data_IF_646852824902
#
_entry.id   IF_646852824902
#
_cell.length_a   1.000
_cell.length_b   1.000
_cell.length_c   1.000
_cell.angle_alpha   90.00
_cell.angle_beta   90.00
_cell.angle_gamma   90.00
#
_symmetry.space_group_name_H-M   'P 1'
#
loop_
_entity.id
_entity.type
_entity.pdbx_description
1 polymer ?
#
# COMPACT_ATOMS: atom_id res chain seq x y z
N UNK A 1 57.53 10.57 20.28
CA UNK A 1 56.83 9.84 19.51
C UNK A 1 55.77 9.22 20.49
N UNK A 2 54.69 9.34 20.60
CA UNK A 2 53.23 10.04 19.90
C UNK A 2 52.27 10.41 21.17
N UNK A 3 52.30 12.10 21.19
CA UNK A 3 50.92 12.84 21.56
C UNK A 3 49.83 12.57 20.81
N UNK A 4 48.98 12.04 20.83
CA UNK A 4 47.79 12.34 20.39
C UNK A 4 46.58 12.82 21.73
N UNK A 5 46.00 13.73 22.11
CA UNK A 5 44.93 14.73 22.69
C UNK A 5 43.81 14.20 22.61
N UNK A 6 43.22 13.49 23.48
CA UNK A 6 42.02 13.40 23.75
C UNK A 6 41.27 14.26 23.74
N UNK A 7 41.05 15.21 22.75
CA UNK A 7 40.25 16.11 22.58
C UNK A 7 38.39 16.18 23.46
N UNK A 8 38.02 16.61 23.90
CA UNK A 8 36.90 16.84 25.18
C UNK A 8 35.57 17.37 24.39
N UNK A 9 35.17 16.68 23.62
CA UNK A 9 33.93 17.35 22.88
C UNK A 9 32.60 17.44 23.92
N UNK A 10 32.62 18.59 24.61
CA UNK A 10 31.41 19.13 25.45
C UNK A 10 29.83 18.83 24.40
N UNK A 11 29.46 17.48 25.30
CA UNK A 11 27.93 17.33 25.61
C UNK A 11 27.37 18.27 25.34
N UNK A 12 26.19 18.69 24.35
CA UNK A 12 25.56 19.80 24.84
C UNK A 12 24.54 18.91 24.91
N UNK A 13 24.15 19.75 26.64
CA UNK A 13 23.05 19.32 27.45
C UNK A 13 22.19 20.42 27.57
N UNK A 14 21.12 20.34 26.22
CA UNK A 14 20.01 20.47 25.82
C UNK A 14 19.08 19.51 26.87
N UNK A 15 17.88 19.85 27.51
CA UNK A 15 17.03 18.56 27.76
C UNK A 15 16.33 18.54 26.67
N UNK A 16 16.06 17.21 26.14
CA UNK A 16 15.50 16.49 25.14
C UNK A 16 13.66 17.22 25.51
N UNK A 17 13.35 17.68 24.50
CA UNK A 17 12.06 18.16 24.37
C UNK A 17 10.92 16.38 24.72
N UNK A 18 10.41 16.45 25.69
CA UNK A 18 9.42 15.02 26.05
C UNK A 18 8.40 15.35 26.13
N UNK A 19 7.58 16.80 25.43
CA UNK A 19 6.24 16.69 25.81
C UNK A 19 5.23 15.99 24.50
N UNK A 20 6.43 15.41 23.81
CA UNK A 20 5.46 14.37 22.97
C UNK A 20 4.54 13.61 23.80
N UNK A 21 5.26 12.55 24.44
CA UNK A 21 5.13 11.29 25.54
C UNK A 21 3.59 12.07 26.01
N UNK A 22 3.49 13.15 26.56
CA UNK A 22 2.36 13.42 26.96
C UNK A 22 1.03 13.66 26.00
N UNK A 23 1.24 13.81 24.73
CA UNK A 23 0.22 13.42 23.55
C UNK A 23 0.28 11.81 23.36
N UNK A 24 1.52 11.12 23.34
CA UNK A 24 0.94 9.92 23.93
C UNK A 24 0.25 9.45 25.01
N UNK A 25 0.47 9.29 25.60
CA UNK A 25 -0.09 9.39 27.12
C UNK A 25 -2.03 9.96 26.78
N UNK A 26 -2.09 10.74 26.44
CA UNK A 26 -3.26 11.20 26.00
C UNK A 26 -3.84 10.83 24.82
N UNK A 27 -3.58 10.13 24.16
CA UNK A 27 -4.14 8.81 23.41
C UNK A 27 -4.30 7.86 23.66
N UNK A 28 -3.43 7.22 24.33
CA UNK A 28 -3.56 5.82 25.23
C UNK A 28 -4.85 5.87 26.63
N UNK A 29 -4.88 7.37 26.70
CA UNK A 29 -6.38 7.39 27.82
C UNK A 29 -7.96 6.75 27.28
N UNK A 30 -7.96 7.36 25.76
CA UNK A 30 -9.04 6.84 24.90
C UNK A 30 -9.46 5.46 25.11
N UNK A 31 -10.45 5.37 24.87
CA UNK A 31 -11.01 3.72 25.17
C UNK A 31 -10.67 2.88 23.63
N UNK A 32 -10.49 1.65 23.87
CA UNK A 32 -10.42 1.13 22.27
C UNK A 32 -11.61 1.03 21.77
N UNK A 33 -11.59 1.87 20.32
CA UNK A 33 -13.04 1.46 19.78
C UNK A 33 -13.88 0.19 19.82
N UNK A 34 -14.88 0.11 20.41
CA UNK A 34 -15.64 -1.35 20.58
C UNK A 34 -16.05 -1.45 19.51
N UNK A 35 -16.47 -2.95 18.87
CA UNK A 35 -16.54 -3.78 17.77
C UNK A 35 -17.89 -3.37 17.08
N UNK A 36 -18.53 -2.48 17.72
CA UNK A 36 -20.33 -1.42 17.69
C UNK A 36 -20.30 -0.15 17.07
N UNK A 37 -19.19 0.49 16.54
CA UNK A 37 -19.01 1.68 16.20
C UNK A 37 -18.76 1.29 15.02
N UNK A 38 -20.01 1.08 14.17
CA UNK A 38 -20.16 1.47 12.73
C UNK A 38 -19.19 2.24 11.93
N UNK A 39 -18.59 2.62 11.28
CA UNK A 39 -17.42 4.06 10.90
C UNK A 39 -18.87 5.02 10.74
N UNK A 40 -18.88 5.67 11.64
CA UNK A 40 -19.60 7.42 11.64
C UNK A 40 -19.71 7.48 10.05
N UNK A 41 -20.31 7.76 9.57
CA UNK A 41 -20.35 8.72 8.33
C UNK A 41 -20.22 9.95 8.36
N UNK A 42 -20.63 10.62 9.39
CA UNK A 42 -20.00 12.09 9.99
C UNK A 42 -18.40 11.94 9.98
N UNK A 43 -17.65 11.20 10.03
CA UNK A 43 -15.84 11.37 10.12
C UNK A 43 -15.47 11.01 8.82
N UNK A 44 -16.33 10.89 7.61
CA UNK A 44 -15.67 10.56 6.42
C UNK A 44 -16.57 12.30 5.54
N UNK A 45 -17.46 13.11 6.57
CA UNK A 45 -18.09 14.23 5.97
C UNK A 45 -17.08 15.35 6.77
N UNK A 46 -16.51 14.74 7.86
CA UNK A 46 -15.62 16.38 8.49
C UNK A 46 -14.28 15.83 7.78
N UNK A 47 -13.91 14.84 6.96
CA UNK A 47 -12.39 15.17 5.71
C UNK A 47 -13.33 16.08 4.91
N UNK A 48 -14.45 16.00 4.07
CA UNK A 48 -14.52 16.52 2.94
C UNK A 48 -15.13 18.40 3.78
N UNK A 49 -15.36 18.70 4.55
CA UNK A 49 -15.91 19.81 5.24
C UNK A 49 -14.48 21.00 6.09
N UNK A 50 -13.58 20.67 5.16
CA UNK A 50 -12.37 21.82 5.14
C UNK A 50 -12.56 22.95 4.68
N UNK A 51 -13.64 23.76 4.94
CA UNK A 51 -13.98 25.11 4.64
C UNK A 51 -12.88 26.04 4.88
N UNK A 52 -12.89 26.33 3.50
CA UNK A 52 -11.34 27.62 2.89
C UNK A 52 -11.70 28.90 3.81
N UNK A 53 -12.06 29.14 4.59
CA UNK A 53 -12.30 30.39 5.47
C UNK A 53 -11.96 30.42 7.16
N UNK A 54 -10.79 29.89 7.32
CA UNK A 54 -10.25 30.09 8.52
C UNK A 54 -9.33 30.91 8.32
N UNK A 55 -9.51 32.27 8.56
CA UNK A 55 -8.41 33.59 8.26
C UNK A 55 -7.04 33.35 9.37
N UNK A 56 -6.10 32.92 8.47
CA UNK A 56 -4.51 33.24 8.86
C UNK A 56 -3.80 32.42 10.09
N UNK A 57 -3.49 31.24 9.53
CA UNK A 57 -2.22 31.01 8.81
C UNK A 57 -1.39 31.12 7.48
N UNK A 58 -1.04 32.07 7.32
CA UNK A 58 -0.50 32.19 5.77
C UNK A 58 0.13 31.13 5.33
N UNK A 59 -0.73 30.05 4.83
CA UNK A 59 -0.70 29.32 3.61
C UNK A 59 -0.32 30.06 2.52
N UNK A 60 0.79 29.91 1.80
CA UNK A 60 1.22 30.07 0.31
C UNK A 60 1.17 29.44 -0.30
N UNK A 61 0.23 28.34 0.26
CA UNK A 61 -0.07 26.78 0.02
C UNK A 61 -1.25 26.60 -0.85
N UNK A 62 -1.85 27.69 -1.69
CA UNK A 62 -2.73 27.09 -2.90
C UNK A 62 -1.98 26.94 -4.59
N UNK A 63 -1.69 25.78 -4.94
CA UNK A 63 -1.91 25.73 -6.38
C UNK A 63 -0.03 25.39 -6.97
N UNK A 64 0.39 23.71 -6.63
CA UNK A 64 1.43 23.40 -7.70
C UNK A 64 1.92 22.17 -6.97
N UNK A 65 2.04 21.49 -5.47
CA UNK A 65 2.45 20.27 -5.16
C UNK A 65 1.64 18.96 -6.14
N UNK A 66 2.91 18.26 -6.53
CA UNK A 66 2.67 17.30 -7.25
C UNK A 66 2.40 16.00 -6.34
N UNK A 67 1.12 15.15 -6.11
CA UNK A 67 0.69 14.42 -5.33
C UNK A 67 1.97 12.94 -5.37
N UNK A 68 2.84 12.94 -4.76
CA UNK A 68 3.79 11.66 -4.28
C UNK A 68 3.23 10.62 -3.72
N UNK A 69 2.90 9.21 -4.28
CA UNK A 69 2.25 8.19 -3.77
C UNK A 69 3.37 7.38 -2.41
N UNK A 70 2.84 7.10 -1.18
CA UNK A 70 3.74 6.37 -0.31
C UNK A 70 3.34 4.89 0.00
N UNK A 71 4.54 3.91 -0.19
CA UNK A 71 4.18 2.87 -0.55
C UNK A 71 4.76 2.26 0.84
N UNK A 72 3.95 0.99 1.43
CA UNK A 72 4.45 0.12 2.60
C UNK A 72 3.82 -0.96 2.21
N UNK A 73 4.44 -2.04 1.89
CA UNK A 73 4.99 -3.19 1.44
C UNK A 73 4.99 -4.30 2.62
N UNK A 74 4.28 -5.50 2.75
CA UNK A 74 4.23 -6.50 3.37
C UNK A 74 5.21 -7.42 2.81
N UNK A 75 6.32 -8.01 3.31
CA UNK A 75 7.01 -8.62 1.91
C UNK A 75 7.80 -10.20 2.66
N UNK A 76 7.03 -10.38 4.07
CA UNK A 76 7.51 -11.42 4.70
C UNK A 76 6.64 -11.69 5.95
N UNK A 77 6.22 -12.89 6.50
CA UNK A 77 6.01 -12.97 7.56
C UNK A 77 7.09 -14.65 8.29
N UNK A 78 8.02 -14.12 9.04
CA UNK A 78 9.15 -14.39 9.12
C UNK A 78 9.18 -15.46 10.59
N UNK A 79 9.19 -16.92 10.36
CA UNK A 79 9.99 -17.51 11.44
C UNK A 79 11.28 -16.87 12.12
N UNK A 80 11.86 -17.87 13.01
CA UNK A 80 13.19 -16.97 13.69
C UNK A 80 14.36 -17.61 12.41
N UNK A 81 14.49 -18.64 12.25
CA UNK A 81 15.52 -18.88 11.44
C UNK A 81 15.24 -17.62 10.05
N UNK A 82 14.42 -17.41 9.41
CA UNK A 82 14.35 -16.60 8.27
C UNK A 82 14.65 -15.29 8.89
N UNK A 83 14.17 -14.75 10.10
CA UNK A 83 14.36 -13.00 10.49
C UNK A 83 15.97 -13.17 10.87
N UNK A 84 16.57 -14.15 10.88
CA UNK A 84 18.04 -13.71 11.05
C UNK A 84 19.28 -13.73 9.65
N UNK A 85 18.08 -14.43 8.77
CA UNK A 85 18.49 -14.09 7.28
C UNK A 85 18.14 -12.83 6.76
N UNK A 86 17.20 -12.40 7.20
CA UNK A 86 16.45 -11.26 6.55
C UNK A 86 17.45 -10.05 6.98
N UNK A 87 17.51 -10.26 8.10
CA UNK A 87 18.16 -9.41 9.05
C UNK A 87 20.04 -9.10 8.63
N UNK A 88 20.35 -10.57 8.28
CA UNK A 88 21.70 -10.25 7.43
C UNK A 88 21.76 -9.28 6.79
N UNK A 89 20.51 -9.92 5.46
CA UNK A 89 20.63 -8.96 4.49
C UNK A 89 20.48 -7.59 4.38
N UNK A 90 19.72 -7.42 5.23
CA UNK A 90 19.25 -6.11 5.21
C UNK A 90 20.04 -5.19 6.16
N UNK A 91 21.76 -5.79 6.74
CA UNK A 91 22.40 -4.84 7.65
C UNK A 91 23.73 -4.95 6.57
N UNK A 92 23.66 -6.25 5.83
CA UNK A 92 24.87 -5.94 5.36
C UNK A 92 24.84 -4.90 3.75
N UNK A 93 23.77 -4.26 3.72
CA UNK A 93 23.36 -2.92 3.04
C UNK A 93 23.50 -1.45 3.98
N UNK A 94 23.54 -1.57 5.13
CA UNK A 94 22.90 -0.49 5.43
C UNK A 94 24.16 -0.38 7.10
N UNK A 95 24.77 1.01 7.10
CA UNK A 95 25.28 1.43 8.49
C UNK A 95 24.90 0.64 9.55
N UNK A 96 23.37 1.11 10.17
CA UNK A 96 23.10 0.74 11.62
C UNK A 96 21.65 0.15 11.08
N UNK A 97 20.80 -0.53 12.44
CA UNK A 97 19.76 -0.31 12.25
C UNK A 97 19.46 0.82 13.80
N UNK A 98 17.64 1.13 14.39
CA UNK A 98 17.27 1.71 14.97
C UNK A 98 16.08 0.72 15.50
N UNK A 99 16.07 0.86 16.77
CA UNK A 99 15.15 -0.72 17.66
C UNK A 99 13.44 0.94 18.16
N UNK A 100 12.55 0.11 18.50
CA UNK A 100 11.65 1.01 19.22
C UNK A 100 11.39 2.33 19.63
N UNK A 101 13.01 2.40 20.37
CA UNK A 101 13.12 3.39 21.71
C UNK A 101 13.63 4.16 20.53
N UNK A 102 14.44 4.20 18.99
CA UNK A 102 14.98 5.13 18.18
C UNK A 102 16.25 4.65 18.45
N UNK A 103 17.31 3.90 19.28
CA UNK A 103 18.33 3.65 19.60
C UNK A 103 18.90 2.67 18.74
N UNK A 104 19.85 3.09 17.95
CA UNK A 104 20.99 2.44 16.94
C UNK A 104 21.38 0.99 18.31
N UNK A 105 21.27 -0.24 16.97
CA UNK A 105 21.75 -1.59 17.61
C UNK A 105 22.05 -2.28 16.57
N UNK A 106 22.55 -2.87 17.17
CA UNK A 106 23.70 -4.03 16.14
C UNK A 106 22.42 -5.48 15.93
N UNK A 107 22.85 -5.91 15.05
CA UNK A 107 21.82 -7.44 14.80
C UNK A 107 21.95 -8.51 16.18
N UNK A 108 22.98 -8.58 16.64
CA UNK A 108 23.01 -9.41 18.05
C UNK A 108 21.89 -8.83 19.00
N UNK A 109 22.11 -7.77 19.35
CA UNK A 109 21.16 -6.88 20.60
C UNK A 109 19.67 -7.04 19.67
N UNK A 110 19.40 -6.66 18.61
CA UNK A 110 18.43 -7.25 18.31
C UNK A 110 17.81 -8.85 18.27
N UNK A 111 17.76 -9.76 17.63
CA UNK A 111 17.89 -10.91 18.27
C UNK A 111 17.74 -11.29 19.32
N UNK A 112 18.95 -11.08 20.18
CA UNK A 112 18.86 -11.28 21.31
C UNK A 112 17.44 -11.22 22.24
N UNK A 113 17.62 -10.14 22.01
CA UNK A 113 16.09 -9.05 22.99
C UNK A 113 15.34 -9.16 22.35
N UNK A 114 14.59 -9.97 21.67
CA UNK A 114 13.04 -10.44 20.99
C UNK A 114 13.58 -12.42 20.92
N UNK A 115 14.05 -12.76 21.25
CA UNK A 115 14.33 -14.27 21.89
C UNK A 115 13.45 -15.05 22.89
N UNK A 116 13.28 -13.51 23.62
CA UNK A 116 11.99 -13.87 25.11
C UNK A 116 11.03 -13.93 24.45
N UNK A 117 10.50 -13.27 23.19
CA UNK A 117 9.28 -13.05 22.79
C UNK A 117 8.92 -14.08 22.76
N UNK A 118 9.93 -14.93 21.84
CA UNK A 118 9.25 -16.11 20.69
C UNK A 118 8.65 -17.92 21.93
N UNK A 119 7.66 -18.52 20.77
CA UNK A 119 7.43 -19.73 21.25
C UNK A 119 8.59 -20.36 20.88
N UNK A 120 9.63 -20.57 21.64
CA UNK A 120 10.39 -22.03 21.44
C UNK A 120 10.12 -23.17 21.00
N UNK A 121 8.76 -23.57 21.54
CA UNK A 121 8.45 -25.12 21.34
C UNK A 121 7.47 -24.93 19.55
N UNK A 122 6.92 -24.01 19.10
CA UNK A 122 6.57 -24.20 18.01
C UNK A 122 7.22 -23.24 16.57
N UNK A 123 6.89 -23.99 15.74
CA UNK A 123 7.43 -22.92 14.59
C UNK A 123 6.11 -22.06 14.16
N UNK A 124 6.30 -21.25 14.44
CA UNK A 124 5.39 -20.00 13.99
C UNK A 124 5.93 -18.55 13.56
N UNK A 125 5.42 -18.09 12.29
CA UNK A 125 5.95 -16.53 12.13
C UNK A 125 5.55 -15.54 13.22
N UNK A 126 7.10 -15.50 13.80
CA UNK A 126 7.85 -14.65 15.28
C UNK A 126 7.42 -13.49 14.23
N UNK A 127 7.77 -13.02 13.45
CA UNK A 127 8.33 -11.25 12.83
C UNK A 127 7.11 -11.17 11.21
N UNK A 128 6.82 -9.91 11.53
CA UNK A 128 6.85 -9.16 9.97
C UNK A 128 7.18 -8.39 9.50
N UNK A 129 8.08 -8.55 7.81
CA UNK A 129 8.44 -7.64 7.29
C UNK A 129 8.24 -6.80 6.36
N UNK A 130 8.37 -5.60 6.78
CA UNK A 130 7.71 -4.27 6.19
C UNK A 130 8.57 -3.93 5.54
N UNK A 131 8.38 -3.29 4.13
CA UNK A 131 9.74 -1.94 3.98
C UNK A 131 8.79 -0.72 3.45
N UNK A 132 8.80 0.55 4.06
CA UNK A 132 8.22 1.44 3.86
C UNK A 132 9.46 2.38 2.30
N UNK A 133 8.85 3.06 1.41
CA UNK A 133 9.18 3.53 0.54
C UNK A 133 8.69 4.82 0.29
N UNK A 134 9.25 5.33 -0.20
CA UNK A 134 8.97 6.78 -0.99
C UNK A 134 10.07 6.82 -2.66
N UNK A 135 9.46 7.75 -3.77
CA UNK A 135 9.79 7.49 -4.77
C UNK A 135 11.08 8.33 -5.09
N UNK A 136 10.91 9.42 -4.48
CA UNK A 136 12.28 9.88 -3.70
C UNK A 136 14.05 9.39 -3.98
N UNK A 137 14.66 10.08 -4.33
CA UNK A 137 16.15 9.19 -4.33
C UNK A 137 16.57 9.24 -3.02
N UNK A 138 17.39 8.46 -2.20
CA UNK A 138 18.16 8.22 -1.31
C UNK A 138 19.25 9.41 -0.68
N UNK A 139 19.05 10.64 0.15
CA UNK A 139 19.69 11.83 0.60
C UNK A 139 19.75 11.47 1.90
N UNK A 140 20.66 11.82 2.48
CA UNK A 140 20.74 12.81 4.01
C UNK A 140 19.32 13.14 4.84
N UNK A 141 18.98 14.28 3.92
CA UNK A 141 17.40 14.56 4.28
C UNK A 141 16.19 14.05 4.32
N UNK A 142 16.24 12.94 3.28
CA UNK A 142 14.97 12.06 2.73
C UNK A 142 15.37 10.88 3.31
N UNK A 143 16.64 10.46 3.65
CA UNK A 143 17.00 9.26 4.72
C UNK A 143 16.15 9.54 6.43
N UNK A 144 16.81 10.70 6.54
CA UNK A 144 16.93 10.88 8.16
C UNK A 144 14.87 11.31 7.84
N UNK A 145 14.20 11.80 7.32
CA UNK A 145 12.82 12.41 7.39
C UNK A 145 11.88 11.29 7.67
N UNK A 146 12.58 10.01 6.42
CA UNK A 146 12.22 9.01 5.75
C UNK A 146 11.90 7.76 7.80
N UNK A 147 13.24 7.85 7.92
CA UNK A 147 13.35 6.78 9.17
C UNK A 147 12.61 7.48 10.26
N UNK A 148 12.39 8.39 10.79
CA UNK A 148 11.61 9.33 11.52
C UNK A 148 10.12 8.97 11.33
N UNK A 149 9.64 9.79 10.02
CA UNK A 149 8.19 9.28 9.65
C UNK A 149 7.91 7.55 9.98
N UNK A 150 8.89 6.77 9.11
CA UNK A 150 8.24 5.56 9.92
C UNK A 150 8.73 5.13 11.29
N UNK A 151 9.52 5.32 12.03
CA UNK A 151 9.39 4.99 13.63
C UNK A 151 8.13 6.16 14.17
N UNK A 152 8.02 6.85 14.00
CA UNK A 152 6.92 7.57 14.33
C UNK A 152 5.78 6.81 14.07
N UNK A 153 5.63 6.75 13.20
CA UNK A 153 3.97 5.86 12.64
C UNK A 153 3.78 4.70 13.30
N UNK A 154 5.32 3.99 13.31
CA UNK A 154 5.14 2.44 14.48
C UNK A 154 4.75 2.94 15.38
N UNK A 155 5.27 3.72 16.35
CA UNK A 155 5.03 4.00 17.76
C UNK A 155 3.30 4.32 17.85
N UNK A 156 2.87 5.05 16.93
CA UNK A 156 1.48 5.61 17.11
C UNK A 156 0.51 4.33 16.44
N UNK A 157 0.86 3.58 15.21
CA UNK A 157 -0.34 1.85 15.30
C UNK A 157 0.36 0.95 15.67
N UNK A 158 1.68 0.81 16.55
CA UNK A 158 1.48 -0.21 17.20
C UNK A 158 2.93 -0.16 18.25
N UNK A 159 2.38 0.69 19.58
CA UNK A 159 3.22 1.57 20.64
C UNK A 159 3.48 0.25 21.43
N UNK A 160 2.37 -0.97 21.50
CA UNK A 160 2.74 -2.38 22.08
C UNK A 160 4.19 -3.15 21.62
N UNK A 161 4.48 -3.00 20.59
CA UNK A 161 5.42 -4.27 19.83
C UNK A 161 6.86 -3.84 19.77
N UNK A 162 7.74 -4.52 19.55
CA UNK A 162 9.17 -4.25 19.52
C UNK A 162 9.00 -3.92 17.77
N UNK A 163 9.95 -3.02 17.41
CA UNK A 163 10.64 -3.45 15.80
C UNK A 163 11.75 -2.41 15.73
N UNK A 164 12.36 -3.38 14.80
CA UNK A 164 13.63 -2.63 13.93
C UNK A 164 13.70 -2.24 12.46
N UNK A 165 14.35 -1.03 12.83
CA UNK A 165 14.45 -0.15 11.35
C UNK A 165 15.76 -0.17 10.72
N UNK A 166 15.88 -0.68 9.44
CA UNK A 166 17.39 -0.16 8.41
C UNK A 166 17.16 -0.03 7.73
N UNK A 167 17.48 1.25 7.39
CA UNK A 167 17.49 2.46 6.34
C UNK A 167 18.17 2.30 5.86
N UNK A 168 17.60 1.99 3.88
CA UNK A 168 18.77 1.38 3.10
C UNK A 168 18.69 2.81 1.90
N UNK A 169 19.78 3.35 1.61
CA UNK A 169 20.44 4.71 0.75
C UNK A 169 21.29 4.22 -0.58
N UNK A 170 21.10 2.40 -0.89
CA UNK A 170 21.33 2.21 -2.26
C UNK A 170 20.70 1.56 -3.44
N UNK A 171 19.51 1.96 -3.38
CA UNK A 171 18.65 1.62 -4.62
C UNK A 171 18.37 3.58 -4.78
N UNK A 172 17.54 3.54 -6.06
CA UNK A 172 16.65 4.80 -6.63
C UNK A 172 16.07 4.94 -5.80
N UNK A 173 15.04 4.43 -4.99
CA UNK A 173 14.55 5.11 -4.21
C UNK A 173 14.86 4.65 -2.92
N UNK A 174 14.04 6.11 -1.86
CA UNK A 174 14.79 5.88 -0.29
C UNK A 174 13.74 4.80 0.12
N UNK A 175 14.12 3.93 0.89
CA UNK A 175 13.39 3.23 1.91
C UNK A 175 14.00 2.24 3.28
N UNK A 176 13.05 1.96 3.68
CA UNK A 176 13.17 1.26 5.46
C UNK A 176 12.84 0.09 5.54
N UNK A 177 13.52 -0.57 5.81
CA UNK A 177 13.11 -1.95 6.00
C UNK A 177 12.65 -2.14 7.44
N UNK A 178 11.16 -2.63 7.73
CA UNK A 178 11.14 -2.79 9.41
C UNK A 178 10.53 -4.04 9.18
N UNK A 179 11.41 -4.52 10.55
CA UNK A 179 11.12 -6.20 11.42
C UNK A 179 10.21 -5.83 12.32
N UNK A 180 9.12 -6.10 12.71
CA UNK A 180 7.99 -5.81 13.62
C UNK A 180 7.79 -7.62 14.43
N UNK A 181 8.16 -7.76 15.62
CA UNK A 181 8.23 -8.56 16.72
C UNK A 181 6.28 -8.74 16.54
N UNK A 182 6.18 -9.03 16.36
CA UNK A 182 4.78 -9.85 16.87
C UNK A 182 4.07 -10.28 18.04
N UNK A 183 5.28 -9.91 18.64
CA UNK A 183 4.02 -10.70 20.04
C UNK A 183 4.27 -9.38 20.93
N UNK A 184 3.02 -8.88 21.54
CA UNK A 184 2.87 -7.93 22.07
C UNK A 184 3.84 -7.96 23.73
N UNK A 185 4.24 -6.69 23.52
CA UNK A 185 5.04 -6.43 25.00
C UNK A 185 4.41 -6.57 26.36
N UNK A 186 3.02 -6.53 26.26
CA UNK A 186 2.46 -6.32 27.46
C UNK A 186 1.78 -7.68 27.73
N UNK A 187 0.62 -8.16 26.43
CA UNK A 187 -0.21 -9.22 26.93
C UNK A 187 0.34 -10.36 26.43
N UNK A 188 1.26 -10.53 25.65
CA UNK A 188 2.24 -11.67 25.29
C UNK A 188 1.47 -12.45 23.74
N UNK A 189 0.37 -11.67 23.79
CA UNK A 189 -0.22 -11.97 22.28
C UNK A 189 0.43 -11.59 21.20
N UNK A 190 0.08 -12.57 19.98
CA UNK A 190 0.31 -12.38 18.85
C UNK A 190 -0.37 -11.35 18.15
N UNK A 191 0.57 -10.76 17.29
CA UNK A 191 -0.16 -9.93 16.20
C UNK A 191 -0.91 -10.64 15.18
N UNK A 192 -2.21 -10.48 15.12
CA UNK A 192 -2.83 -11.55 14.27
C UNK A 192 -3.78 -10.24 13.60
N UNK A 193 -4.50 -10.28 12.42
CA UNK A 193 -5.31 -9.47 11.89
C UNK A 193 -6.98 -11.18 12.14
N UNK A 194 -7.79 -10.14 12.40
CA UNK A 194 -9.00 -11.01 12.12
C UNK A 194 -9.09 -11.70 10.99
N UNK A 195 -9.07 -10.73 10.16
CA UNK A 195 -9.50 -11.11 8.86
C UNK A 195 -8.95 -9.88 7.31
N UNK A 196 -9.16 -10.24 5.88
CA UNK A 196 -8.91 -9.01 5.22
C UNK A 196 -9.15 -7.92 5.33
N UNK A 197 -10.71 -7.30 6.05
CA UNK A 197 -11.02 -6.03 5.87
C UNK A 197 -9.93 -5.30 7.12
N UNK A 198 -9.80 -5.90 8.43
CA UNK A 198 -9.02 -5.91 9.67
C UNK A 198 -7.44 -5.62 8.60
N UNK A 199 -6.79 -6.46 8.04
CA UNK A 199 -5.70 -6.22 7.52
C UNK A 199 -5.59 -5.00 6.57
N UNK A 200 -6.77 -4.70 5.59
CA UNK A 200 -6.72 -3.65 4.45
C UNK A 200 -6.78 -2.40 5.64
N UNK A 201 -7.84 -2.26 6.64
CA UNK A 201 -7.91 -1.19 7.67
C UNK A 201 -6.34 -0.98 8.13
N UNK A 202 -5.59 -1.84 8.75
CA UNK A 202 -4.26 -1.98 9.30
C UNK A 202 -3.15 -1.11 8.05
N UNK A 203 -3.21 -1.08 7.41
CA UNK A 203 -2.30 -1.20 6.44
C UNK A 203 -2.81 0.65 5.44
N UNK A 204 -3.89 0.72 5.53
CA UNK A 204 -4.42 2.28 5.25
C UNK A 204 -4.13 3.46 6.27
N UNK A 205 -4.82 3.02 7.19
CA UNK A 205 -4.04 3.87 8.46
C UNK A 205 -3.02 4.14 8.93
N UNK A 206 -1.92 2.84 8.36
CA UNK A 206 -0.52 2.97 8.41
C UNK A 206 0.09 4.19 7.85
N UNK A 207 -0.52 3.68 6.67
CA UNK A 207 -0.20 4.89 5.16
C UNK A 207 -0.55 6.00 5.57
N UNK A 208 -1.27 6.48 5.55
CA UNK A 208 -2.09 7.52 6.07
C UNK A 208 -1.00 8.34 7.17
N UNK A 209 -1.00 7.38 8.41
CA UNK A 209 0.18 8.41 8.85
C UNK A 209 1.46 8.44 8.80
N UNK A 210 1.74 7.30 7.97
CA UNK A 210 3.40 7.38 7.55
C UNK A 210 3.14 8.88 6.58
N UNK A 211 2.28 9.27 5.31
CA UNK A 211 2.42 10.24 4.97
C UNK A 211 2.25 11.19 4.88
N UNK A 212 1.76 11.80 6.52
CA UNK A 212 1.22 12.28 7.29
C UNK A 212 2.56 12.86 8.23
N UNK A 213 2.99 12.00 8.45
CA UNK A 213 4.74 12.32 8.75
C UNK A 213 5.91 12.75 7.93
N UNK A 214 5.79 12.14 7.07
CA UNK A 214 6.77 12.24 6.28
C UNK A 214 6.39 13.88 5.52
N UNK A 215 5.45 14.42 5.19
CA UNK A 215 5.30 15.46 4.82
C UNK A 215 5.35 16.60 6.22
N UNK A 216 5.36 16.06 7.10
CA UNK A 216 5.53 16.94 8.51
C UNK A 216 7.39 17.25 8.75
N UNK A 217 8.13 16.37 8.24
CA UNK A 217 9.53 15.91 8.13
C UNK A 217 10.13 16.61 7.66
N UNK A 218 9.69 16.18 5.47
CA UNK A 218 10.18 16.50 4.83
C UNK A 218 9.86 17.91 4.45
N UNK A 219 8.79 18.43 4.52
CA UNK A 219 8.65 19.50 4.16
C UNK A 219 8.46 20.24 2.59
N UNK A 220 8.64 19.33 2.03
CA UNK A 220 8.88 19.68 0.36
C UNK A 220 7.89 20.98 -0.52
N UNK A 221 8.26 21.63 -0.94
CA UNK A 221 7.46 22.55 -1.69
C UNK A 221 7.14 22.06 -3.06
N UNK A 222 7.40 20.91 -3.68
CA UNK A 222 7.39 20.52 -5.01
C UNK A 222 6.00 19.28 -4.80
N UNK A 223 6.34 18.59 -4.03
CA UNK A 223 5.55 17.12 -3.27
C UNK A 223 4.95 16.93 -1.95
N UNK A 224 3.35 16.88 -2.45
CA UNK A 224 2.68 16.16 -0.88
C UNK A 224 2.42 14.75 -1.37
N UNK A 225 2.91 13.85 -0.21
CA UNK A 225 3.01 12.60 0.27
C UNK A 225 1.26 12.45 0.62
N UNK A 226 1.21 11.04 -0.08
CA UNK A 226 -0.52 10.85 0.03
C UNK A 226 -0.54 9.44 -0.25
N UNK A 227 -1.20 8.99 0.67
CA UNK A 227 -1.65 7.51 0.70
C UNK A 227 -2.54 7.91 -0.71
N UNK A 228 -2.40 7.21 -1.56
CA UNK A 228 -3.23 7.29 -2.66
C UNK A 228 -3.01 5.43 -2.86
N UNK A 229 -4.39 4.68 -2.82
CA UNK A 229 -5.14 3.69 -2.62
C UNK A 229 -4.80 3.76 -4.24
N UNK A 230 -4.05 2.46 -4.96
CA UNK A 230 -3.98 2.30 -6.64
C UNK A 230 -5.75 1.60 -6.47
N UNK A 231 -6.51 2.30 -6.70
CA UNK A 231 -8.07 1.83 -7.15
C UNK A 231 -8.23 1.96 -8.76
N UNK A 232 -7.97 0.79 -9.10
CA UNK A 232 -8.12 1.03 -10.74
C UNK A 232 -9.51 1.45 -10.93
N UNK A 233 -10.44 1.00 -10.44
CA UNK A 233 -11.77 1.81 -10.16
C UNK A 233 -11.54 3.24 -10.63
N UNK A 234 -10.82 4.14 -9.44
CA UNK A 234 -10.85 5.60 -10.07
C UNK A 234 -9.64 5.90 -11.05
N UNK A 235 -9.14 5.43 -11.26
CA UNK A 235 -8.28 5.29 -12.59
C UNK A 235 -8.83 5.22 -13.90
N UNK A 236 -10.20 4.30 -14.13
CA UNK A 236 -11.09 4.11 -14.81
C UNK A 236 -12.32 5.14 -15.02
N UNK A 237 -12.47 5.97 -13.75
CA UNK A 237 -13.65 7.06 -13.53
C UNK A 237 -12.35 8.33 -14.08
N UNK A 238 -11.48 8.70 -13.62
CA UNK A 238 -10.46 9.55 -14.00
C UNK A 238 -10.31 9.77 -15.92
N UNK A 239 -10.54 8.07 -16.55
CA UNK A 239 -10.36 7.73 -17.60
C UNK A 239 -11.96 8.69 -18.34
N UNK A 240 -12.59 7.85 -17.83
CA UNK A 240 -14.45 7.98 -18.14
C UNK A 240 -14.43 9.59 -18.24
N UNK A 241 -13.94 10.48 -17.07
CA UNK A 241 -13.85 12.01 -17.06
C UNK A 241 -13.55 12.60 -17.68
N UNK A 242 -12.20 12.08 -18.53
CA UNK A 242 -11.49 12.80 -19.57
C UNK A 242 -11.71 12.87 -21.09
N UNK A 243 -12.80 11.50 -21.24
CA UNK A 243 -13.33 11.23 -22.57
C UNK A 243 -14.41 12.09 -22.41
N UNK A 244 -15.64 12.28 -21.80
CA UNK A 244 -16.52 13.29 -21.67
C UNK A 244 -16.06 14.65 -21.64
N UNK A 245 -14.53 15.49 -20.98
CA UNK A 245 -14.58 16.25 -21.54
C UNK A 245 -14.03 16.82 -23.05
N UNK A 246 -13.68 15.76 -23.68
CA UNK A 246 -13.43 16.15 -25.18
C UNK A 246 -14.21 15.66 -25.73
N UNK A 247 -15.61 14.98 -25.57
CA UNK A 247 -16.99 14.97 -26.44
C UNK A 247 -17.42 16.54 -26.11
N UNK A 248 -17.42 16.90 -24.56
CA UNK A 248 -18.24 18.31 -23.93
C UNK A 248 -17.41 19.27 -25.15
N UNK A 249 -15.95 19.43 -25.44
CA UNK A 249 -15.06 20.46 -25.94
C UNK A 249 -15.32 20.18 -27.62
N UNK A 250 -15.78 18.76 -28.09
CA UNK A 250 -15.93 18.50 -29.67
C UNK A 250 -18.00 19.25 -30.02
N UNK A 251 -18.70 19.23 -28.77
CA UNK A 251 -19.45 19.69 -29.11
C UNK A 251 -19.84 21.20 -29.07
N UNK A 252 -19.20 21.98 -27.88
CA UNK A 252 -18.94 23.39 -27.94
C UNK A 252 -18.61 23.75 -29.29
N UNK A 253 -17.95 23.40 -30.20
CA UNK A 253 -17.11 23.83 -31.75
C UNK A 253 -18.11 23.71 -32.56
N UNK A 254 -19.38 23.11 -32.45
CA UNK A 254 -20.61 22.66 -33.38
C UNK A 254 -20.93 24.34 -33.38
N UNK A 255 -20.80 25.14 -34.61
CA UNK A 255 -21.35 26.28 -34.81
C UNK A 255 -22.28 26.79 -35.87
N UNK A 256 -22.68 25.63 -36.68
CA UNK A 256 -23.49 25.68 -37.70
C UNK A 256 -24.22 24.43 -37.68
N UNK A 257 -26.00 24.66 -38.59
CA UNK A 257 -26.57 23.52 -38.38
C UNK A 257 -25.86 22.16 -39.11
N UNK A 258 -25.33 22.43 -39.62
CA UNK A 258 -24.37 21.30 -40.93
C UNK A 258 -23.26 20.73 -40.18
N UNK A 259 -22.49 21.47 -39.54
CA UNK A 259 -21.73 20.51 -37.99
C UNK A 259 -22.71 19.74 -37.55
N UNK A 260 -23.48 20.18 -36.84
CA UNK A 260 -24.35 19.20 -36.33
C UNK A 260 -25.15 18.21 -36.76
N UNK A 261 -25.18 18.50 -38.24
CA UNK A 261 -25.91 17.09 -39.05
C UNK A 261 -25.35 15.89 -38.98
N UNK A 262 -23.48 16.69 -39.65
CA UNK A 262 -22.51 15.27 -39.41
C UNK A 262 -21.63 14.74 -38.63
N UNK A 263 -21.90 15.46 -37.67
CA UNK A 263 -21.83 14.65 -35.82
C UNK A 263 -22.67 14.41 -35.66
N UNK A 264 -24.53 13.90 -35.92
CA UNK A 264 -25.17 13.47 -35.56
C UNK A 264 -25.41 11.90 -36.69
N UNK A 265 -24.99 12.40 -37.91
CA UNK A 265 -24.66 11.10 -38.84
C UNK A 265 -23.20 10.48 -38.36
N UNK A 266 -22.44 10.78 -37.93
CA UNK A 266 -21.05 10.34 -37.35
C UNK A 266 -21.39 9.05 -36.22
N UNK A 267 -21.76 9.85 -35.10
CA UNK A 267 -22.88 8.79 -33.99
C UNK A 267 -23.66 7.76 -34.15
N UNK A 268 -24.75 8.59 -34.96
CA UNK A 268 -25.23 7.56 -35.40
C UNK A 268 -24.54 6.42 -36.26
N UNK A 269 -23.60 6.51 -37.01
CA UNK A 269 -23.00 5.41 -37.66
C UNK A 269 -21.75 4.66 -36.51
N UNK A 270 -21.51 5.47 -35.61
CA UNK A 270 -20.62 4.75 -34.81
C UNK A 270 -21.56 3.82 -33.84
N UNK A 271 -22.82 3.86 -33.50
CA UNK A 271 -23.52 3.43 -32.67
C UNK A 271 -24.07 2.02 -33.01
N UNK A 272 -24.04 2.14 -34.57
CA UNK A 272 -24.95 1.00 -35.52
C UNK A 272 -23.49 0.08 -35.64
N UNK A 273 -22.41 0.82 -35.87
CA UNK A 273 -21.17 -0.46 -35.63
C UNK A 273 -20.97 -1.15 -34.50
N UNK A 274 -21.09 -0.70 -33.10
CA UNK A 274 -20.90 -1.18 -31.84
C UNK A 274 -22.47 -2.29 -31.65
N UNK A 275 -23.53 -1.95 -31.78
CA UNK A 275 -24.55 -2.85 -32.34
C UNK A 275 -24.18 -4.09 -32.83
N UNK A 276 -23.67 -3.84 -34.20
CA UNK A 276 -22.80 -5.11 -35.14
C UNK A 276 -22.36 -5.94 -34.52
N UNK A 277 -21.27 -5.32 -33.97
CA UNK A 277 -19.88 -5.67 -32.75
C UNK A 277 -20.74 -6.55 -31.51
N UNK A 278 -21.48 -6.20 -30.95
CA UNK A 278 -22.71 -6.83 -30.31
C UNK A 278 -22.74 -8.09 -30.37
N UNK A 279 -23.97 -7.59 -31.49
CA UNK A 279 -24.73 -9.24 -31.90
C UNK A 279 -23.51 -9.81 -32.64
N UNK A 280 -22.45 -9.80 -33.28
CA UNK A 280 -21.29 -10.95 -33.79
C UNK A 280 -21.14 -11.67 -32.40
N UNK A 281 -20.45 -11.02 -31.34
CA UNK A 281 -20.40 -11.66 -30.36
C UNK A 281 -21.22 -12.36 -29.97
N UNK A 282 -22.07 -12.02 -29.35
CA UNK A 282 -23.40 -12.60 -29.15
C UNK A 282 -23.69 -13.85 -30.39
N UNK A 283 -23.51 -14.03 -31.27
CA UNK A 283 -23.65 -15.44 -31.94
C UNK A 283 -22.50 -15.94 -32.10
N UNK A 284 -21.12 -15.27 -32.04
CA UNK A 284 -19.84 -16.40 -31.54
C UNK A 284 -20.34 -17.16 -30.16
N UNK A 285 -20.85 -16.37 -29.58
CA UNK A 285 -21.10 -16.93 -27.99
C UNK A 285 -22.33 -18.10 -28.17
N UNK A 286 -23.08 -17.86 -29.04
CA UNK A 286 -23.84 -18.60 -28.90
C UNK A 286 -23.55 -20.12 -29.65
N UNK A 287 -23.16 -20.06 -31.09
CA UNK A 287 -22.08 -20.94 -31.77
C UNK A 287 -21.45 -21.74 -30.36
N UNK A 288 -20.03 -20.97 -29.79
CA UNK A 288 -19.41 -21.58 -29.19
C UNK A 288 -20.01 -22.62 -28.05
N UNK A 289 -21.26 -22.21 -27.04
CA UNK A 289 -21.74 -22.74 -26.01
C UNK A 289 -22.71 -23.95 -26.47
N UNK A 290 -23.62 -23.43 -27.42
CA UNK A 290 -24.50 -24.35 -27.75
C UNK A 290 -24.66 -25.37 -29.54
N UNK A 291 -23.36 -24.94 -30.53
CA UNK A 291 -23.06 -25.73 -31.13
C UNK A 291 -21.57 -26.97 -31.35
N UNK A 292 -20.93 -26.30 -30.48
CA UNK A 292 -19.67 -27.42 -30.34
C UNK A 292 -19.68 -28.12 -29.17
N UNK A 293 -20.46 -28.78 -28.33
CA UNK A 293 -21.06 -29.17 -27.60
C UNK A 293 -21.72 -30.55 -27.82
N UNK A 294 -22.76 -29.92 -29.21
CA UNK A 294 -23.54 -30.92 -29.53
C UNK A 294 -22.62 -31.53 -30.78
N UNK A 295 -21.57 -30.94 -31.21
CA UNK A 295 -21.20 -31.36 -32.32
C UNK A 295 -20.04 -32.54 -31.99
N UNK A 296 -19.75 -32.22 -30.92
CA UNK A 296 -18.75 -33.11 -29.92
C UNK A 296 -19.58 -34.59 -29.34
N UNK A 297 -20.84 -34.26 -29.01
CA UNK A 297 -21.61 -35.48 -28.99
C UNK A 297 -21.70 -35.97 -29.64
N UNK A 298 -22.42 -36.03 -30.72
CA UNK A 298 -22.40 -36.37 -32.37
C UNK A 298 -21.26 -36.97 -32.76
N UNK A 299 -19.91 -36.80 -32.85
CA UNK A 299 -18.75 -37.31 -33.17
C UNK A 299 -18.43 -38.61 -31.94
N UNK A 300 -18.36 -38.39 -30.77
CA UNK A 300 -18.12 -39.06 -29.80
C UNK A 300 -19.88 -40.95 -30.01
N UNK A 301 -20.92 -40.13 -30.25
CA UNK A 301 -21.67 -41.58 -30.89
C UNK A 301 -21.55 -41.81 -32.19
N UNK A 302 -21.03 -41.09 -33.24
CA UNK A 302 -20.51 -41.71 -34.66
C UNK A 302 -19.26 -42.29 -34.48
N UNK A 303 -18.21 -42.47 -32.94
CA UNK A 303 -17.15 -43.23 -33.16
C UNK A 303 -17.70 -44.47 -32.65
N UNK A 304 -18.63 -44.25 -31.12
CA UNK A 304 -18.88 -45.78 -30.52
C UNK A 304 -19.70 -46.32 -31.42
N UNK A 305 -20.68 -45.71 -32.51
CA UNK A 305 -21.06 -46.59 -33.53
C UNK A 305 -20.49 -47.47 -34.47
N UNK A 306 -19.69 -47.05 -34.70
CA UNK A 306 -18.17 -47.48 -35.45
C UNK A 306 -17.82 -48.49 -34.87
N UNK A 307 -16.76 -47.94 -33.52
CA UNK A 307 -16.50 -48.97 -32.93
C UNK A 307 -17.19 -50.53 -32.58
N UNK A 308 -18.56 -50.47 -32.38
CA UNK A 308 -19.66 -51.51 -32.67
C UNK A 308 -19.58 -52.52 -33.43
N UNK A 309 -19.43 -51.84 -34.95
CA UNK A 309 -19.75 -53.18 -35.89
C UNK A 309 -18.42 -53.73 -35.71
N UNK A 310 -17.07 -52.95 -35.70
CA UNK A 310 -15.89 -53.74 -35.36
C UNK A 310 -15.82 -54.89 -34.25
N UNK A 311 -16.72 -55.72 -33.84
CA UNK A 311 -16.69 -56.37 -32.52
C UNK A 311 -17.93 -57.22 -32.91
N UNK A 312 -18.52 -57.20 -34.28
CA UNK A 312 -19.35 -58.21 -34.83
C UNK A 312 -19.15 -58.98 -35.68
N UNK A 313 -17.85 -59.02 -36.10
CA UNK A 313 -17.38 -59.99 -37.23
C UNK A 313 -16.39 -60.69 -36.36
N UNK A 314 -16.13 -60.91 -34.88
CA UNK A 314 -15.05 -61.92 -34.77
C UNK A 314 -16.20 -62.90 -33.93
N UNK A 315 -17.86 -63.26 -33.64
CA UNK A 315 -18.20 -64.29 -33.29
C UNK A 315 -18.73 -64.46 -34.44
N UNK A 316 -18.06 -66.36 -34.80
CA UNK A 316 -18.65 -67.40 -35.66
C UNK A 316 -19.64 -68.29 -34.66
#
# INVERSE_FOLDING_TARGET
MLDRAILDTKLDSRPMDLSFLDDILKHMQKPRFSDSDKVDKRLLIKFNQFNPNSKFIKSNLVGTKTASPVLIKNIGQMKRSHLENALNYALENSETAYNEMFLECDKQFILESWLNDFDLTKDYNETMHLVFSIKDKPDEETMQGLLHSTWESLKIRLPEYKFALVPHAHQDHAHIHCFINKTNQLTRRRLRFKGHEDCKEFFNELRNEFAYRLNDHLLSEEYLYVNEPKLKELDNIKQQLQDLEKEEKALEQIKSPQDEWDLNKALQSEYLQELKDKNKAKALDIQNNHSTPLKQKISEFKIALFNHKDTSDDEK
#
